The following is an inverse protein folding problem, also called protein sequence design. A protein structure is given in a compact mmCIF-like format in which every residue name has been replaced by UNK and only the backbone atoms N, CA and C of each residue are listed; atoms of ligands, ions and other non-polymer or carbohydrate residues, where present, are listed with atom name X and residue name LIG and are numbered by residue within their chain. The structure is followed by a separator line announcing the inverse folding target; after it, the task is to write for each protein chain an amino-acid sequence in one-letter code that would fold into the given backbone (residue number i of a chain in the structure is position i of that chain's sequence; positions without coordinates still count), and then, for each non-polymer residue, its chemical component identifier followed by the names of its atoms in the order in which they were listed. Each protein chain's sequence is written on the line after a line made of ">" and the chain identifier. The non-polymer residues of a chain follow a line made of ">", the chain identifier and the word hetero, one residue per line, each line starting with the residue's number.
data_IF_596009974798
#
_entry.id   IF_596009974798
#
_cell.length_a   1.000
_cell.length_b   1.000
_cell.length_c   1.000
_cell.angle_alpha   90.00
_cell.angle_beta   90.00
_cell.angle_gamma   90.00
#
_symmetry.space_group_name_H-M   'P 1'
#
loop_
_entity.id
_entity.type
_entity.pdbx_description
1 polymer ?
#
# COMPACT_ATOMS: atom_id res chain seq x y z
N UNK A 1 10.82 37.79 17.49
CA UNK A 1 9.96 36.92 17.10
C UNK A 1 10.46 35.69 16.38
N UNK A 2 10.61 34.50 16.75
CA UNK A 2 11.51 33.44 16.28
C UNK A 2 10.75 32.71 15.47
N UNK A 3 11.67 32.59 14.21
CA UNK A 3 10.63 31.40 13.18
C UNK A 3 10.87 30.01 13.76
N UNK A 4 9.85 29.73 13.86
CA UNK A 4 9.85 28.23 13.98
C UNK A 4 10.21 27.54 12.85
N UNK A 5 11.41 26.67 13.18
CA UNK A 5 12.22 25.93 11.93
C UNK A 5 11.36 24.65 11.94
N UNK A 6 10.61 24.34 11.35
CA UNK A 6 10.17 22.95 10.60
C UNK A 6 11.56 22.10 10.93
N UNK A 7 11.24 20.66 11.11
CA UNK A 7 12.40 19.74 11.99
C UNK A 7 12.97 19.35 10.37
N UNK A 8 13.79 19.59 10.37
CA UNK A 8 14.61 18.89 8.98
C UNK A 8 13.78 17.24 9.27
N UNK A 9 13.17 16.67 8.35
CA UNK A 9 12.52 15.48 8.28
C UNK A 9 13.80 14.39 7.73
N UNK A 10 14.36 13.67 8.77
CA UNK A 10 15.23 12.85 8.70
C UNK A 10 15.41 12.36 7.37
N UNK A 11 16.37 12.94 6.19
CA UNK A 11 16.94 12.28 4.96
C UNK A 11 17.73 10.76 5.07
N UNK A 12 18.17 10.35 6.13
CA UNK A 12 18.63 9.03 6.62
C UNK A 12 17.85 8.11 6.64
N UNK A 13 16.24 8.26 6.71
CA UNK A 13 15.24 6.71 7.22
C UNK A 13 15.14 6.40 5.11
N UNK A 14 15.34 7.29 4.43
CA UNK A 14 15.02 7.09 3.10
C UNK A 14 16.26 6.42 2.47
N UNK A 15 17.71 6.79 2.57
CA UNK A 15 18.67 6.03 2.54
C UNK A 15 18.87 4.74 2.94
N UNK A 16 18.25 4.73 4.11
CA UNK A 16 18.53 3.14 4.92
C UNK A 16 17.30 2.53 4.57
N UNK A 17 16.05 3.05 4.00
CA UNK A 17 15.22 2.40 3.65
C UNK A 17 15.28 1.74 1.92
N UNK A 18 16.17 2.85 1.41
CA UNK A 18 16.35 2.00 0.07
C UNK A 18 17.56 1.41 -0.20
N UNK A 19 18.68 0.98 0.94
CA UNK A 19 19.34 0.01 1.08
C UNK A 19 18.64 -1.01 1.54
N UNK A 20 17.54 -1.19 2.58
CA UNK A 20 16.54 -2.52 2.78
C UNK A 20 16.06 -3.07 1.45
N UNK A 21 15.47 -2.06 0.86
CA UNK A 21 14.93 -2.31 -0.66
C UNK A 21 15.93 -2.96 -1.49
N UNK A 22 16.66 -2.97 -1.89
CA UNK A 22 18.20 -3.20 -2.47
C UNK A 22 18.64 -4.50 -2.43
N UNK A 23 18.18 -4.86 -0.99
CA UNK A 23 18.50 -6.18 -0.04
C UNK A 23 17.21 -7.16 -0.21
N UNK A 24 16.25 -6.62 -0.81
CA UNK A 24 15.19 -7.70 -0.57
C UNK A 24 14.56 -7.39 1.04
N UNK A 25 14.96 -6.35 1.32
CA UNK A 25 14.09 -6.34 3.18
C UNK A 25 12.86 -5.41 2.66
N UNK A 26 11.95 -5.65 2.28
CA UNK A 26 10.97 -5.00 1.51
C UNK A 26 10.46 -4.43 3.14
N UNK A 27 10.17 -5.08 4.12
CA UNK A 27 9.54 -5.04 5.02
C UNK A 27 10.14 -3.98 6.02
N UNK A 28 11.24 -3.83 6.07
CA UNK A 28 11.70 -3.16 6.51
C UNK A 28 12.28 -1.57 6.49
N UNK A 29 12.31 -1.66 4.65
CA UNK A 29 12.27 -0.49 4.07
C UNK A 29 10.56 0.46 4.08
N UNK A 30 9.49 -0.73 3.97
CA UNK A 30 8.18 -0.18 4.40
C UNK A 30 7.54 0.77 5.85
N UNK A 31 8.67 -0.11 6.53
CA UNK A 31 8.64 0.29 8.41
C UNK A 31 9.19 1.90 8.25
N UNK A 32 10.13 2.08 7.74
CA UNK A 32 11.63 3.52 7.90
C UNK A 32 10.26 4.27 6.85
N UNK A 33 10.15 4.34 5.98
CA UNK A 33 8.92 5.17 5.25
C UNK A 33 7.52 5.21 6.00
N UNK A 34 6.84 4.14 6.28
CA UNK A 34 5.65 4.52 6.70
C UNK A 34 5.58 5.12 8.28
N UNK A 35 6.56 5.01 9.16
CA UNK A 35 6.59 5.30 10.42
C UNK A 35 7.17 6.87 10.43
N UNK A 36 7.96 7.24 9.45
CA UNK A 36 8.18 8.83 8.73
C UNK A 36 7.12 10.04 8.04
N UNK A 37 5.50 8.81 7.42
CA UNK A 37 4.66 9.03 7.43
C UNK A 37 3.72 10.00 8.34
N UNK A 38 2.89 11.02 8.25
CA UNK A 38 2.41 12.15 8.39
C UNK A 38 0.76 11.51 8.76
N UNK A 39 -0.29 11.12 9.80
CA UNK A 39 -1.36 10.27 9.60
C UNK A 39 -2.59 10.73 8.43
N UNK A 40 -2.02 12.36 8.61
CA UNK A 40 -2.69 13.14 7.18
C UNK A 40 -2.51 12.08 5.74
N UNK A 41 -0.93 11.68 5.59
CA UNK A 41 -0.40 11.53 3.97
C UNK A 41 -0.89 10.34 3.70
N UNK A 42 -0.72 9.54 4.50
CA UNK A 42 -0.57 7.49 4.63
C UNK A 42 -1.92 7.02 3.78
N UNK A 43 -2.79 7.40 3.47
CA UNK A 43 -3.98 7.44 2.60
C UNK A 43 -3.57 7.35 1.54
N UNK A 44 -3.50 8.57 1.04
CA UNK A 44 -3.10 8.93 -0.18
C UNK A 44 -1.61 8.77 -0.72
N UNK A 45 -0.63 8.09 0.34
CA UNK A 45 0.78 7.50 -0.31
C UNK A 45 0.42 6.20 -0.77
N UNK A 46 -0.46 5.50 0.47
CA UNK A 46 -0.93 3.87 -0.22
C UNK A 46 -1.38 3.99 -1.69
N UNK A 47 -2.65 4.73 -1.64
CA UNK A 47 -3.80 4.84 -2.90
C UNK A 47 -2.39 4.64 -3.98
N UNK A 48 -1.77 6.06 -3.94
CA UNK A 48 -1.14 6.22 -5.21
C UNK A 48 -0.47 4.84 -5.68
N UNK A 49 0.15 3.84 -4.37
CA UNK A 49 1.19 2.92 -4.85
C UNK A 49 0.19 1.46 -5.55
N UNK A 50 -1.23 1.82 -4.65
CA UNK A 50 -2.52 0.60 -5.87
C UNK A 50 -3.15 1.39 -6.95
N UNK A 51 -2.74 2.16 -7.33
CA UNK A 51 -2.83 2.81 -8.34
C UNK A 51 -1.78 2.57 -9.42
N UNK A 52 -0.59 2.58 -9.36
CA UNK A 52 0.15 2.61 -10.10
C UNK A 52 0.50 0.83 -10.18
N UNK A 53 -0.08 0.20 -9.69
CA UNK A 53 -0.35 -1.71 -9.96
C UNK A 53 -1.50 -1.45 -10.06
N UNK A 54 -2.46 -0.99 -10.49
CA UNK A 54 -3.83 -1.08 -11.38
C UNK A 54 -3.31 -0.54 -12.44
N UNK A 55 -2.94 0.28 -12.82
CA UNK A 55 -2.35 1.14 -13.93
C UNK A 55 -1.53 0.18 -14.99
N UNK A 56 -0.66 -0.73 -14.13
CA UNK A 56 0.63 -1.46 -15.01
C UNK A 56 -0.32 -3.07 -14.82
N UNK A 57 -1.41 -3.38 -14.23
CA UNK A 57 -1.99 -4.88 -14.90
C UNK A 57 -3.04 -4.41 -15.72
N UNK A 58 -3.34 -3.34 -15.91
CA UNK A 58 -5.07 -3.02 -16.67
C UNK A 58 -6.15 -3.72 -15.83
N UNK A 59 -5.96 -4.48 -14.63
CA UNK A 59 -7.27 -4.57 -14.44
C UNK A 59 -8.68 -3.50 -13.51
N UNK A 60 -9.27 -3.65 -14.04
CA UNK A 60 -10.57 -2.63 -13.74
C UNK A 60 -11.64 -3.37 -12.62
N UNK A 61 -11.83 -2.53 -11.65
CA UNK A 61 -12.71 -3.25 -10.72
C UNK A 61 -13.56 -1.41 -10.16
N UNK A 62 -14.75 -1.90 -9.65
CA UNK A 62 -15.75 -0.65 -9.17
C UNK A 62 -14.92 -0.42 -7.62
N UNK A 63 -14.40 -1.25 -7.16
CA UNK A 63 -14.23 -1.69 -5.71
C UNK A 63 -12.91 -0.87 -5.62
N UNK A 64 -11.83 -1.34 -6.66
CA UNK A 64 -10.84 -0.31 -6.57
C UNK A 64 -10.82 0.95 -6.83
N UNK A 65 -11.25 1.21 -7.76
CA UNK A 65 -11.67 2.79 -8.18
C UNK A 65 -12.29 3.28 -6.73
N UNK A 66 -13.01 2.88 -5.96
CA UNK A 66 -13.28 3.29 -4.71
C UNK A 66 -12.60 3.23 -3.68
N UNK A 67 -11.66 2.15 -3.20
CA UNK A 67 -10.42 2.71 -2.57
C UNK A 67 -9.93 3.61 -2.66
N UNK A 68 -9.12 4.00 -4.33
CA UNK A 68 -9.04 5.06 -4.42
C UNK A 68 -9.39 6.16 -4.39
N UNK A 69 -10.79 6.45 -4.87
CA UNK A 69 -11.59 7.65 -4.52
C UNK A 69 -11.38 8.26 -2.78
N UNK A 70 -11.58 6.78 -1.76
CA UNK A 70 -12.00 7.39 -0.54
C UNK A 70 -10.49 7.55 0.25
N UNK A 71 -9.44 6.81 -0.25
CA UNK A 71 -7.77 7.10 0.42
C UNK A 71 -7.58 8.57 -0.12
N UNK A 72 -8.09 8.79 -1.17
CA UNK A 72 -7.53 10.05 -1.80
C UNK A 72 -8.11 11.55 -1.32
N UNK A 73 -9.46 11.33 -0.05
CA UNK A 73 -10.48 12.26 0.58
C UNK A 73 -10.60 12.02 1.64
N UNK A 74 -10.19 12.48 2.45
CA UNK A 74 -10.06 12.63 4.22
C UNK A 74 -11.41 12.92 4.50
N UNK A 75 -12.25 13.46 3.86
CA UNK A 75 -14.39 13.92 4.24
C UNK A 75 -14.36 11.86 4.56
N UNK A 76 -14.18 11.38 3.42
CA UNK A 76 -14.45 9.58 3.12
C UNK A 76 -14.06 8.68 3.97
N UNK A 77 -12.71 9.28 4.34
CA UNK A 77 -12.00 7.81 5.09
C UNK A 77 -12.93 7.53 6.21
N UNK A 78 -13.92 7.63 6.92
CA UNK A 78 -14.60 6.97 7.82
C UNK A 78 -16.15 5.66 6.80
N UNK A 79 -16.12 6.41 5.17
CA UNK A 79 -16.82 5.26 4.53
C UNK A 79 -15.72 3.70 4.05
N UNK A 80 -14.89 3.63 4.50
CA UNK A 80 -13.90 2.73 3.66
C UNK A 80 -14.37 1.33 4.07
N UNK A 81 -15.37 1.38 5.64
CA UNK A 81 -15.10 -0.10 6.02
C UNK A 81 -15.77 -0.77 5.49
N UNK A 82 -16.77 -0.38 4.58
CA UNK A 82 -17.85 -1.50 3.78
C UNK A 82 -16.78 -2.10 2.90
N UNK A 83 -16.38 -0.95 2.35
CA UNK A 83 -15.28 -1.56 1.08
C UNK A 83 -13.92 -2.42 1.31
N UNK A 84 -13.41 -2.44 2.69
CA UNK A 84 -12.78 -3.51 3.22
C UNK A 84 -13.77 -4.35 3.47
N UNK A 85 -14.79 -4.69 4.02
CA UNK A 85 -15.50 -5.98 4.35
C UNK A 85 -15.33 -6.64 2.47
N UNK A 86 -15.80 -5.68 2.02
CA UNK A 86 -15.95 -7.00 0.61
C UNK A 86 -14.22 -7.27 0.17
N UNK A 87 -13.64 -6.64 0.03
CA UNK A 87 -11.86 -6.68 -0.05
C UNK A 87 -11.77 -8.10 0.68
N UNK A 88 -12.03 -7.85 2.01
CA UNK A 88 -11.37 -9.17 2.78
C UNK A 88 -12.55 -10.25 2.17
N UNK A 89 -13.46 -10.02 2.04
CA UNK A 89 -13.98 -11.63 1.16
C UNK A 89 -13.83 -12.01 0.19
N UNK A 90 -13.29 -11.32 -0.95
CA UNK A 90 -12.42 -11.66 -1.62
C UNK A 90 -11.08 -12.35 -1.60
N UNK A 91 -10.30 -11.10 -0.47
CA UNK A 91 -9.31 -12.18 0.21
C UNK A 91 -9.24 -13.77 0.37
N UNK A 92 -10.29 -13.79 1.51
CA UNK A 92 -10.71 -15.08 1.75
C UNK A 92 -11.07 -16.14 0.84
N UNK A 93 -12.10 -15.70 -0.12
CA UNK A 93 -11.97 -16.40 -1.47
C UNK A 93 -10.57 -16.78 -1.75
N UNK A 94 -9.84 -16.37 -2.54
CA UNK A 94 -8.42 -16.07 -3.33
C UNK A 94 -7.84 -17.58 -2.57
N UNK A 95 -7.62 -16.99 -0.97
CA UNK A 95 -7.10 -17.82 -0.19
C UNK A 95 -7.63 -19.36 -0.13
N UNK A 96 -8.92 -19.57 -0.10
CA UNK A 96 -9.67 -20.64 0.30
C UNK A 96 -9.26 -21.77 -1.17
N UNK A 97 -9.36 -20.84 -2.31
CA UNK A 97 -9.00 -21.41 -3.38
C UNK A 97 -7.42 -21.77 -3.56
N UNK A 98 -6.75 -21.10 -3.11
CA UNK A 98 -5.10 -21.32 -3.30
C UNK A 98 -5.03 -22.43 -2.38
N UNK A 99 -5.06 -22.90 -1.19
CA UNK A 99 -5.41 -23.74 0.03
C UNK A 99 -6.17 -25.34 -1.13
N UNK A 100 -6.69 -25.27 -2.02
CA UNK A 100 -7.85 -25.94 -2.77
C UNK A 100 -7.39 -26.70 -3.84
N UNK A 101 -7.46 -25.77 -5.04
CA UNK A 101 -7.16 -26.22 -6.33
C UNK A 101 -5.82 -25.60 -6.84
N UNK A 102 -5.29 -24.68 -5.67
CA UNK A 102 -3.91 -23.39 -6.41
C UNK A 102 -4.81 -22.55 -7.13
N UNK A 103 -4.00 -21.32 -7.42
CA UNK A 103 -4.30 -20.47 -8.45
C UNK A 103 -3.48 -20.37 -9.42
N UNK A 104 -4.28 -20.18 -10.51
CA UNK A 104 -3.56 -19.74 -11.97
C UNK A 104 -2.93 -18.27 -11.56
N UNK A 105 -1.84 -17.86 -12.57
CA UNK A 105 -1.21 -17.06 -13.03
C UNK A 105 -1.64 -15.83 -12.22
N UNK A 106 -3.29 -15.17 -13.51
CA UNK A 106 -3.81 -14.24 -13.11
C UNK A 106 -4.41 -14.10 -11.67
N UNK A 107 -5.16 -15.39 -11.76
CA UNK A 107 -5.78 -15.72 -9.59
C UNK A 107 -4.69 -14.58 -8.73
N UNK A 108 -3.25 -15.29 -9.04
CA UNK A 108 -2.16 -14.91 -8.19
C UNK A 108 -2.08 -13.42 -8.03
N UNK A 109 -1.89 -13.21 -9.42
CA UNK A 109 -1.73 -11.55 -9.74
C UNK A 109 -2.87 -10.87 -9.17
N UNK A 110 -4.44 -11.11 -9.27
CA UNK A 110 -5.60 -10.30 -8.57
C UNK A 110 -5.51 -10.64 -7.06
N UNK A 111 -5.12 -12.11 -6.42
CA UNK A 111 -4.84 -12.52 -5.17
C UNK A 111 -3.86 -10.94 -4.50
N UNK A 112 -2.85 -10.92 -4.93
CA UNK A 112 -1.72 -9.64 -4.56
C UNK A 112 -2.44 -8.19 -4.88
N UNK A 113 -2.99 -8.04 -5.85
CA UNK A 113 -3.65 -6.57 -5.75
C UNK A 113 -4.86 -6.18 -4.98
N UNK A 114 -5.85 -7.57 -4.46
CA UNK A 114 -6.75 -7.70 -3.77
C UNK A 114 -6.05 -7.17 -2.29
N UNK A 115 -5.11 -8.21 -1.81
CA UNK A 115 -4.24 -7.60 -0.71
C UNK A 115 -3.52 -6.18 -0.75
N UNK A 116 -3.07 -5.95 -1.47
CA UNK A 116 -2.41 -4.41 -1.37
C UNK A 116 -3.64 -3.63 -1.13
N UNK A 117 -4.87 -3.84 -2.08
CA UNK A 117 -6.14 -2.98 -1.61
C UNK A 117 -6.46 -2.93 -0.66
N UNK A 118 -6.58 -4.31 0.34
CA UNK A 118 -7.04 -4.56 1.52
C UNK A 118 -6.15 -4.01 2.50
N UNK A 119 -4.79 -3.52 2.55
CA UNK A 119 -3.70 -2.95 3.19
C UNK A 119 -3.98 -1.19 2.97
N UNK A 120 -4.26 -1.10 1.75
CA UNK A 120 -4.56 0.62 1.54
C UNK A 120 -6.03 0.83 2.26
N UNK A 121 -6.66 0.23 2.41
CA UNK A 121 -8.14 0.23 3.02
C UNK A 121 -7.68 0.60 4.55
N UNK A 122 -6.70 -0.56 5.06
CA UNK A 122 -6.73 -0.67 6.58
C UNK A 122 -5.70 0.64 7.01
N UNK A 123 -4.68 0.91 6.23
CA UNK A 123 -4.23 2.10 6.31
C UNK A 123 -5.15 3.78 6.63
N UNK A 124 -5.94 3.25 5.24
CA UNK A 124 -7.16 4.44 5.49
C UNK A 124 -7.89 4.91 6.59
N UNK A 125 -8.59 3.65 6.94
CA UNK A 125 -9.56 3.55 8.44
C UNK A 125 -8.27 4.15 9.76
N UNK A 126 -7.17 3.34 10.05
CA UNK A 126 -5.97 3.67 10.73
C UNK A 126 -5.85 5.46 11.12
N UNK A 127 -5.77 6.24 10.01
CA UNK A 127 -6.03 7.28 9.60
C UNK A 127 -6.99 8.34 9.99
N UNK A 128 -8.06 7.57 10.69
CA UNK A 128 -9.48 8.45 10.91
C UNK A 128 -9.19 8.62 12.73
N UNK A 129 -10.24 9.52 12.91
CA UNK A 129 -10.36 9.95 14.32
C UNK A 129 -11.79 10.22 14.92
N UNK A 130 -12.19 9.17 15.97
CA UNK A 130 -10.81 8.17 16.74
C UNK A 130 -10.71 6.94 15.68
N UNK A 131 -9.63 6.35 15.91
CA UNK A 131 -8.59 5.06 15.11
C UNK A 131 -9.51 4.50 16.02
N UNK A 132 -10.15 3.66 14.91
CA UNK A 132 -10.56 2.36 15.26
C UNK A 132 -9.71 1.26 14.88
N UNK A 133 -8.66 0.30 15.77
CA UNK A 133 -7.00 0.21 14.57
C UNK A 133 -7.48 -1.34 14.25
N UNK A 134 -7.04 -1.25 12.77
CA UNK A 134 -6.49 -2.22 12.68
C UNK A 134 -4.78 -2.06 12.57
N UNK A 135 -4.31 -3.67 12.16
CA UNK A 135 -2.93 -3.99 12.34
C UNK A 135 -2.15 -2.75 12.35
N UNK A 136 -1.21 -2.63 13.35
CA UNK A 136 -0.14 -1.27 13.19
C UNK A 136 0.34 -1.20 12.34
N UNK A 137 1.32 -2.61 11.78
CA UNK A 137 1.69 -2.94 10.50
C UNK A 137 1.44 -2.82 8.96
N UNK A 138 -0.32 -2.69 8.84
CA UNK A 138 -0.51 -2.75 7.43
C UNK A 138 0.35 -1.87 6.76
N UNK A 139 0.89 -0.88 6.95
CA UNK A 139 1.45 0.43 6.57
C UNK A 139 3.17 -0.20 5.94
N UNK A 140 3.43 -1.08 6.57
CA UNK A 140 4.85 -1.54 6.71
C UNK A 140 4.52 -2.38 5.21
N UNK A 141 3.39 -3.57 5.60
CA UNK A 141 2.72 -4.27 4.35
C UNK A 141 2.91 -3.91 2.89
N UNK A 142 2.97 -2.53 2.88
CA UNK A 142 2.41 -2.16 1.39
C UNK A 142 3.70 -2.30 0.86
N UNK A 143 4.88 -2.12 1.41
CA UNK A 143 6.07 -2.28 0.92
C UNK A 143 6.62 -3.48 0.35
N UNK A 144 6.39 -5.02 1.07
CA UNK A 144 6.33 -6.10 1.04
C UNK A 144 5.59 -6.72 -0.48
N UNK A 145 3.98 -5.99 -0.10
CA UNK A 145 3.23 -6.44 -1.24
C UNK A 145 3.39 -6.27 -2.37
N UNK A 146 3.75 -4.28 -2.26
CA UNK A 146 4.65 -4.00 -3.93
C UNK A 146 5.73 -4.95 -4.14
N UNK A 147 6.91 -5.08 -3.63
CA UNK A 147 7.82 -5.89 -4.04
C UNK A 147 7.68 -7.31 -4.56
N UNK A 148 6.49 -8.10 -4.06
CA UNK A 148 6.23 -9.69 -4.80
C UNK A 148 5.56 -9.22 -6.52
N UNK A 149 5.15 -7.98 -6.67
CA UNK A 149 5.22 -7.49 -7.96
C UNK A 149 6.18 -7.10 -8.88
N UNK A 150 7.03 -6.50 -8.21
CA UNK A 150 8.89 -6.21 -8.85
C UNK A 150 9.64 -8.03 -9.15
N UNK A 151 9.11 -8.85 -8.24
CA UNK A 151 10.05 -9.97 -7.88
C UNK A 151 9.22 -11.26 -9.06
N UNK A 152 7.73 -11.07 -9.26
CA UNK A 152 7.02 -12.04 -10.00
C UNK A 152 6.00 -11.54 -10.46
N UNK A 153 6.04 -10.04 -10.62
CA UNK A 153 4.66 -9.91 -12.27
C UNK A 153 5.28 -9.52 -13.19
N UNK A 154 6.11 -7.97 -12.95
CA UNK A 154 6.99 -7.97 -13.63
C UNK A 154 8.24 -7.21 -13.27
N UNK A 155 8.86 -7.93 -14.16
CA UNK A 155 10.71 -8.16 -13.62
C UNK A 155 11.06 -7.52 -14.79
N UNK A 156 11.00 -6.50 -15.15
CA UNK A 156 11.60 -4.97 -16.01
C UNK A 156 12.14 -4.08 -14.95
N UNK A 157 13.13 -3.05 -15.77
CA UNK A 157 13.43 -2.15 -14.85
C UNK A 157 12.91 -1.10 -14.53
N UNK A 158 11.86 -1.16 -15.56
CA UNK A 158 11.03 0.48 -15.57
C UNK A 158 10.38 0.19 -14.35
N UNK A 159 9.32 -1.10 -14.06
CA UNK A 159 8.59 -1.08 -12.64
C UNK A 159 9.25 -1.21 -11.84
N UNK A 160 10.64 -1.63 -11.31
CA UNK A 160 11.00 -1.76 -10.11
C UNK A 160 11.61 -0.11 -10.21
N UNK A 161 11.94 0.43 -10.75
CA UNK A 161 12.34 2.06 -10.75
C UNK A 161 10.92 2.89 -10.03
N UNK A 162 9.55 2.31 -10.59
CA UNK A 162 8.63 3.14 -10.76
C UNK A 162 8.02 2.51 -9.63
N UNK A 163 8.10 1.51 -8.94
CA UNK A 163 8.01 1.06 -7.28
C UNK A 163 8.58 1.70 -6.42
N UNK A 164 9.92 1.32 -6.36
CA UNK A 164 10.46 2.66 -5.69
C UNK A 164 10.40 3.96 -5.62
N UNK A 165 9.99 5.04 -6.46
CA UNK A 165 9.62 6.03 -6.79
C UNK A 165 8.46 6.22 -6.37
N UNK A 166 7.13 5.50 -6.36
CA UNK A 166 6.59 5.52 -5.92
C UNK A 166 6.36 5.33 -4.06
N UNK A 167 6.94 4.68 -3.63
CA UNK A 167 7.20 4.36 -1.67
C UNK A 167 7.44 5.32 -1.55
N UNK A 168 8.81 6.19 -2.34
CA UNK A 168 9.57 6.94 -1.27
C UNK A 168 8.80 8.68 -1.58
N UNK A 169 7.99 8.79 -2.17
CA UNK A 169 7.16 9.93 -2.81
C UNK A 169 6.08 10.25 -2.00
N UNK A 170 6.14 11.30 -1.15
CA UNK A 170 5.14 11.49 0.04
C UNK A 170 4.18 12.84 0.03
N UNK A 171 4.04 12.76 -1.72
CA UNK A 171 3.61 14.74 -2.38
C UNK A 171 1.86 14.17 -2.34
#
# INVERSE_FOLDING_TARGET
>A
MTQAEMPQKDENHLKQAAQCWDKGESWEAGKLIYENLPNSVRPRWAGRILKLVLEESGVQSPLFSQVLAIAGNESMWKCIRPVFSSLRQMTLQLDENRRGSGLTKDEELLASIVFLAELVAKVTYNATNPADEFDEDSGWWIATSLRWFVDHAWTEERFSEAAWSALRTCE
#
